data_IF_877028553230
#
_entry.id   IF_877028553230
#
_cell.length_a   1.000
_cell.length_b   1.000
_cell.length_c   1.000
_cell.angle_alpha   90.00
_cell.angle_beta   90.00
_cell.angle_gamma   90.00
#
_symmetry.space_group_name_H-M   'P 1'
#
loop_
_entity.id
_entity.type
_entity.pdbx_description
1 polymer ?
#
# COMPACT_ATOMS: atom_id res chain seq x y z
N UNK A 1 12.61 2.05 -20.55
CA UNK A 1 12.46 1.90 -19.23
C UNK A 1 12.47 0.79 -18.18
N UNK A 2 13.08 0.09 -17.85
CA UNK A 2 12.93 -0.88 -16.62
C UNK A 2 11.64 -1.02 -16.00
N UNK A 3 10.86 -1.49 -16.06
CA UNK A 3 9.62 -1.78 -15.03
C UNK A 3 9.11 -2.66 -14.70
N UNK A 4 10.43 -3.49 -14.05
CA UNK A 4 10.79 -4.55 -13.27
C UNK A 4 11.16 -4.09 -11.59
N UNK A 5 10.27 -4.70 -11.42
CA UNK A 5 10.84 -4.86 -9.27
C UNK A 5 11.67 -5.56 -8.97
N UNK A 6 13.19 -5.56 -8.88
CA UNK A 6 14.04 -6.94 -8.22
C UNK A 6 13.91 -6.99 -7.08
N UNK A 7 13.78 -8.33 -6.63
CA UNK A 7 13.85 -8.75 -5.14
C UNK A 7 14.47 -9.71 -4.67
N UNK A 8 15.90 -9.41 -4.04
CA UNK A 8 16.14 -10.59 -3.40
C UNK A 8 16.70 -10.40 -2.23
N UNK A 9 17.06 -11.63 -1.67
CA UNK A 9 18.15 -12.18 -0.25
C UNK A 9 19.07 -13.19 -0.35
N UNK A 10 19.94 -12.70 0.40
CA UNK A 10 21.13 -13.41 0.84
C UNK A 10 20.80 -14.69 1.85
N UNK A 11 22.26 -14.56 2.46
CA UNK A 11 22.37 -15.73 3.77
C UNK A 11 21.77 -15.20 5.09
N UNK A 12 21.74 -14.04 5.10
CA UNK A 12 20.94 -13.10 6.24
C UNK A 12 19.54 -13.12 6.38
N UNK A 13 18.94 -13.82 7.48
CA UNK A 13 17.56 -13.85 7.66
C UNK A 13 16.86 -12.20 8.54
N UNK A 14 16.21 -11.98 7.85
CA UNK A 14 15.34 -11.99 6.57
C UNK A 14 15.51 -11.29 5.55
N UNK A 15 16.99 -9.82 5.95
CA UNK A 15 16.84 -8.97 5.53
C UNK A 15 17.02 -9.06 3.91
N UNK A 16 15.52 -8.26 3.16
CA UNK A 16 15.70 -8.39 1.97
C UNK A 16 15.46 -6.98 0.95
N UNK A 17 16.26 -6.87 -0.08
CA UNK A 17 16.47 -5.71 -0.65
C UNK A 17 15.74 -5.39 -1.63
N UNK A 18 14.49 -4.99 -2.08
CA UNK A 18 13.75 -4.40 -3.16
C UNK A 18 14.21 -2.83 -3.92
N UNK A 19 14.34 -3.52 -5.14
CA UNK A 19 14.67 -2.43 -5.98
C UNK A 19 13.70 -2.08 -7.27
N UNK A 20 13.65 -0.67 -7.52
CA UNK A 20 12.82 -0.34 -8.52
C UNK A 20 13.96 1.17 -9.54
N UNK A 21 13.82 0.80 -10.44
CA UNK A 21 14.69 2.25 -10.99
C UNK A 21 16.12 2.72 -10.07
N UNK A 22 16.06 3.38 -9.58
CA UNK A 22 16.88 3.84 -8.70
C UNK A 22 16.86 4.67 -7.22
N UNK A 23 15.36 3.64 -7.43
CA UNK A 23 14.88 3.59 -5.59
C UNK A 23 14.89 1.84 -4.97
N UNK A 24 15.71 1.95 -3.55
CA UNK A 24 16.21 0.69 -2.72
C UNK A 24 14.99 1.10 -1.89
N UNK A 25 14.43 -0.20 -0.95
CA UNK A 25 14.18 0.00 -0.22
C UNK A 25 14.27 -1.67 0.63
N UNK A 26 14.08 -1.75 1.96
CA UNK A 26 14.98 -3.13 3.04
C UNK A 26 13.44 -3.45 3.39
N UNK A 27 12.99 -4.65 3.02
CA UNK A 27 12.04 -5.57 3.53
C UNK A 27 12.44 -6.35 4.58
N UNK A 28 12.00 -6.87 6.00
CA UNK A 28 13.03 -8.08 6.44
C UNK A 28 11.03 -8.30 7.23
N UNK A 29 11.85 -9.15 8.34
CA UNK A 29 10.76 -9.74 9.38
C UNK A 29 11.16 -9.67 10.65
N UNK A 30 10.21 -9.30 11.65
CA UNK A 30 10.57 -8.85 13.04
C UNK A 30 11.37 -9.65 13.97
N UNK A 31 12.47 -9.53 15.06
CA UNK A 31 13.01 -10.87 15.79
C UNK A 31 12.07 -11.71 16.38
N UNK A 32 11.15 -11.73 16.88
CA UNK A 32 10.92 -12.88 16.95
C UNK A 32 10.15 -13.64 15.91
N UNK A 33 10.28 -13.18 14.89
CA UNK A 33 10.28 -14.28 13.40
C UNK A 33 11.59 -14.31 12.97
N UNK A 34 12.33 -14.18 13.46
CA UNK A 34 13.90 -14.38 13.04
C UNK A 34 14.70 -13.73 12.37
N UNK A 35 13.62 -12.71 11.89
CA UNK A 35 14.41 -11.80 10.75
C UNK A 35 15.18 -10.85 12.08
N UNK A 36 15.87 -9.58 11.52
CA UNK A 36 16.66 -8.61 12.03
C UNK A 36 16.31 -7.11 12.24
N UNK A 37 14.73 -6.91 12.19
CA UNK A 37 13.52 -6.07 12.23
C UNK A 37 14.25 -4.87 11.45
N UNK A 38 14.88 -5.10 10.16
CA UNK A 38 16.15 -3.83 9.59
C UNK A 38 14.97 -3.06 8.48
N UNK A 39 13.92 -3.68 8.51
CA UNK A 39 12.29 -2.68 7.43
C UNK A 39 11.20 -3.82 7.98
N UNK A 40 10.17 -3.20 7.34
CA UNK A 40 8.69 -3.41 7.03
C UNK A 40 8.49 -4.63 6.43
N UNK A 41 7.92 -5.68 7.02
CA UNK A 41 7.48 -6.73 6.99
C UNK A 41 5.96 -6.57 5.54
N UNK A 42 6.19 -7.97 4.77
CA UNK A 42 6.03 -7.89 3.74
C UNK A 42 4.11 -7.57 3.67
N UNK A 43 3.60 -7.72 4.61
CA UNK A 43 1.89 -7.48 4.42
C UNK A 43 2.04 -6.29 4.93
N UNK A 44 2.28 -5.80 5.78
CA UNK A 44 2.19 -3.82 5.67
C UNK A 44 2.61 -3.60 4.70
N UNK A 45 3.95 -4.08 3.56
CA UNK A 45 4.30 -3.01 2.64
C UNK A 45 3.01 -3.19 1.61
N UNK A 46 2.45 -3.83 1.42
CA UNK A 46 0.87 -4.31 0.37
C UNK A 46 0.41 -3.37 1.08
N UNK A 47 -0.24 -3.18 2.08
CA UNK A 47 -1.02 -2.44 2.45
C UNK A 47 -0.44 -0.88 2.33
N UNK A 48 0.89 -0.49 2.75
CA UNK A 48 1.43 0.82 2.34
C UNK A 48 1.29 1.12 0.89
N UNK A 49 1.53 0.43 0.23
CA UNK A 49 0.99 0.11 -1.34
C UNK A 49 -0.03 1.01 -1.46
N UNK A 50 -1.50 0.69 -0.82
CA UNK A 50 -2.57 0.72 -0.98
C UNK A 50 -2.89 1.88 -0.45
N UNK A 51 -2.14 2.58 1.12
CA UNK A 51 -2.30 3.60 1.67
C UNK A 51 -1.69 4.77 0.88
N UNK A 52 -0.51 4.81 -0.02
CA UNK A 52 -0.13 5.50 -0.29
C UNK A 52 -0.56 6.04 -1.92
N UNK A 53 -0.28 4.98 -2.14
CA UNK A 53 -1.90 5.41 -3.61
C UNK A 53 -3.40 6.66 -3.56
N UNK A 54 -4.02 5.60 -2.02
CA UNK A 54 -4.93 6.50 -1.67
C UNK A 54 -4.73 8.15 -1.40
N UNK A 55 -3.57 7.52 -0.79
CA UNK A 55 -3.23 9.34 -0.40
C UNK A 55 -2.73 10.32 -1.36
N UNK A 56 -2.01 9.89 -2.39
CA UNK A 56 -1.46 10.12 -3.51
C UNK A 56 -2.80 11.16 -4.54
N UNK A 57 -3.29 9.80 -4.61
CA UNK A 57 -4.68 10.31 -5.31
C UNK A 57 -5.78 11.43 -5.06
N UNK A 58 -5.57 11.54 -3.38
CA UNK A 58 -6.67 12.32 -2.87
C UNK A 58 -5.85 13.82 -3.36
N UNK A 59 -4.62 13.56 -2.90
CA UNK A 59 -3.86 15.12 -2.86
C UNK A 59 -3.59 15.38 -4.31
N UNK A 60 -3.70 14.99 -5.94
CA UNK A 60 -3.39 15.33 -6.69
C UNK A 60 -5.02 15.54 -7.15
N UNK A 61 -5.99 15.06 -6.56
CA UNK A 61 -7.39 15.62 -6.90
C UNK A 61 -7.33 17.43 -5.99
N UNK A 62 -7.10 16.95 -4.99
CA UNK A 62 -7.80 18.28 -4.51
C UNK A 62 -6.69 19.68 -4.94
N UNK A 63 -5.32 19.36 -5.50
CA UNK A 63 -4.52 20.15 -5.82
C UNK A 63 -4.91 20.80 -7.43
N UNK A 64 -5.52 20.17 -7.88
CA UNK A 64 -6.25 20.07 -9.26
C UNK A 64 -7.23 20.83 -8.97
N UNK A 65 -8.14 20.67 -7.96
CA UNK A 65 -9.59 21.39 -7.53
C UNK A 65 -9.18 23.30 -6.35
N UNK A 66 -7.86 23.11 -6.21
CA UNK A 66 -7.55 24.22 -5.64
C UNK A 66 -7.88 24.33 -4.15
N UNK A 67 -8.08 23.04 -3.97
CA UNK A 67 -8.30 23.18 -2.58
C UNK A 67 -7.63 22.85 -1.30
N UNK A 68 -7.41 23.60 -0.23
CA UNK A 68 -6.47 23.69 0.41
C UNK A 68 -6.61 22.58 1.56
N UNK A 69 -5.83 21.27 0.86
CA UNK A 69 -5.71 20.07 1.71
C UNK A 69 -4.40 20.29 2.12
N UNK A 70 -4.03 20.35 3.75
CA UNK A 70 -2.63 20.60 3.93
C UNK A 70 -2.20 18.56 4.61
N UNK A 71 -3.02 18.25 5.05
CA UNK A 71 -2.44 16.57 4.86
C UNK A 71 -3.37 15.89 4.90
N UNK A 72 -2.96 14.54 4.33
CA UNK A 72 -3.75 13.67 4.23
C UNK A 72 -3.34 11.96 5.23
N UNK A 73 -4.05 11.68 6.10
CA UNK A 73 -3.30 10.31 6.82
C UNK A 73 -4.50 9.43 6.11
N UNK A 74 -3.82 8.46 5.55
CA UNK A 74 -4.58 6.75 5.96
C UNK A 74 -4.12 5.95 6.50
N UNK A 75 -5.12 4.92 7.31
CA UNK A 75 -4.93 4.05 8.38
C UNK A 75 -5.17 2.90 7.93
N UNK A 76 -4.85 1.88 7.61
CA UNK A 76 -5.02 1.09 7.63
C UNK A 76 -5.06 -0.21 8.30
N UNK A 77 -6.02 -1.34 8.29
CA UNK A 77 -5.62 -2.60 9.08
C UNK A 77 -5.94 -3.76 8.31
N UNK A 78 -5.68 -4.93 8.32
CA UNK A 78 -6.47 -6.31 7.65
C UNK A 78 -6.99 -7.10 8.49
N UNK A 79 -7.54 -7.78 8.11
CA UNK A 79 -8.15 -9.28 8.38
C UNK A 79 -8.03 -10.92 8.14
N UNK A 80 -7.52 -11.67 7.95
CA UNK A 80 -7.60 -12.46 7.24
C UNK A 80 -8.65 -13.94 7.54
N UNK A 81 -9.31 -14.29 6.66
CA UNK A 81 -10.97 -15.12 7.25
C UNK A 81 -10.61 -16.63 6.14
N UNK A 82 -10.47 -17.50 6.85
CA UNK A 82 -10.23 -18.50 6.10
C UNK A 82 -11.52 -19.67 5.58
N UNK A 83 -12.14 -20.01 4.55
CA UNK A 83 -13.42 -20.64 4.74
C UNK A 83 -12.92 -22.14 4.24
N UNK A 84 -13.31 -23.09 3.73
CA UNK A 84 -13.28 -24.32 3.39
C UNK A 84 -12.29 -24.07 1.75
N UNK A 85 -13.42 -23.26 1.32
CA UNK A 85 -13.44 -22.71 0.13
C UNK A 85 -12.35 -22.00 -0.88
N UNK A 86 -12.08 -21.13 0.12
CA UNK A 86 -11.45 -19.59 -0.12
C UNK A 86 -10.65 -19.24 1.56
N UNK A 87 -9.80 -18.42 1.28
CA UNK A 87 -9.33 -17.17 1.87
C UNK A 87 -9.80 -15.64 1.55
N UNK A 88 -10.27 -15.30 2.64
CA UNK A 88 -10.90 -14.07 2.23
C UNK A 88 -9.89 -12.87 3.21
N UNK A 89 -9.74 -11.78 2.56
CA UNK A 89 -8.40 -10.56 3.29
C UNK A 89 -9.60 -9.36 3.53
N UNK A 90 -10.30 -9.01 4.90
CA UNK A 90 -10.49 -7.74 4.85
C UNK A 90 -9.67 -6.57 4.71
N UNK A 91 -9.66 -5.98 4.37
CA UNK A 91 -8.56 -4.44 4.36
C UNK A 91 -9.37 -3.38 4.61
N UNK A 92 -9.35 -2.73 5.86
CA UNK A 92 -9.96 -1.37 6.33
C UNK A 92 -8.85 -0.14 6.44
N UNK A 93 -9.36 0.34 6.02
CA UNK A 93 -9.14 1.94 5.44
C UNK A 93 -9.56 3.44 5.63
N UNK A 94 -8.90 3.67 6.73
CA UNK A 94 -9.28 4.84 7.62
C UNK A 94 -8.71 6.48 7.22
N UNK A 95 -9.71 7.34 6.34
CA UNK A 95 -8.89 8.85 6.10
C UNK A 95 -9.12 9.60 6.87
N UNK A 96 -8.28 10.88 6.95
CA UNK A 96 -8.64 11.84 7.85
C UNK A 96 -7.86 13.21 6.73
N UNK A 97 -8.26 14.24 6.84
CA UNK A 97 -8.15 14.99 6.35
C UNK A 97 -7.67 16.37 6.64
N UNK A 98 -6.74 16.73 6.99
CA UNK A 98 -6.30 18.12 7.76
C UNK A 98 -6.24 19.65 5.98
N UNK A 99 -6.92 20.39 7.09
CA UNK A 99 -7.01 21.96 5.92
C UNK A 99 -8.24 22.49 6.18
N UNK A 100 -8.62 23.55 5.49
CA UNK A 100 -9.57 24.31 5.26
C UNK A 100 -10.81 24.05 4.59
N UNK A 101 -10.84 22.37 5.03
CA UNK A 101 -12.18 22.02 3.46
C UNK A 101 -13.73 21.58 4.69
N UNK A 102 -14.29 22.35 3.94
CA UNK A 102 -15.77 22.01 4.34
C UNK A 102 -16.22 20.35 4.32
N UNK A 103 -17.66 19.83 4.95
CA UNK A 103 -17.69 18.48 4.95
C UNK A 103 -18.26 17.54 3.46
N UNK A 104 -18.89 18.90 2.62
CA UNK A 104 -18.78 17.69 1.12
C UNK A 104 -17.71 17.66 0.85
N UNK A 105 -16.57 18.81 0.97
CA UNK A 105 -15.00 18.23 0.23
C UNK A 105 -14.49 17.01 0.89
N UNK A 106 -14.96 16.95 2.31
CA UNK A 106 -14.04 15.71 2.54
C UNK A 106 -14.82 14.64 2.19
N UNK A 107 -16.09 14.58 1.72
CA UNK A 107 -16.93 13.63 1.55
C UNK A 107 -16.55 13.11 0.04
N UNK A 108 -15.90 14.02 -0.41
CA UNK A 108 -15.84 14.13 -2.44
C UNK A 108 -14.30 13.37 -2.30
N UNK A 109 -13.39 13.81 -1.35
CA UNK A 109 -12.24 13.14 -1.04
C UNK A 109 -12.15 12.14 -0.91
N UNK A 110 -12.96 11.59 -0.03
CA UNK A 110 -13.29 9.96 0.48
C UNK A 110 -13.49 9.06 -0.90
N UNK A 111 -14.65 9.09 -1.78
CA UNK A 111 -14.66 8.86 -2.91
C UNK A 111 -13.65 9.20 -4.17
N UNK A 112 -12.42 9.73 -3.52
CA UNK A 112 -12.04 9.84 -4.91
C UNK A 112 -10.69 9.07 -4.00
N UNK A 113 -10.53 8.66 -2.89
CA UNK A 113 -9.33 7.93 -2.69
C UNK A 113 -10.14 6.32 -2.93
N UNK A 114 -11.18 5.62 -3.51
CA UNK A 114 -11.69 4.80 -3.83
C UNK A 114 -11.20 4.51 -5.22
N UNK A 115 -10.72 5.73 -5.94
CA UNK A 115 -10.26 5.22 -7.67
C UNK A 115 -9.19 5.01 -7.58
N UNK A 116 -7.93 4.99 -6.27
CA UNK A 116 -6.82 4.86 -6.83
C UNK A 116 -6.57 3.22 -7.26
N UNK A 117 -5.43 3.39 -8.32
CA UNK A 117 -5.03 2.46 -9.37
C UNK A 117 -4.91 0.66 -8.56
N UNK A 118 -4.43 0.93 -7.20
CA UNK A 118 -3.90 0.31 -5.94
C UNK A 118 -5.22 -0.79 -5.72
N UNK A 119 -6.21 0.30 -5.00
CA UNK A 119 -7.49 -0.14 -5.04
C UNK A 119 -8.49 -1.27 -6.22
N UNK A 120 -8.02 -0.74 -7.11
CA UNK A 120 -8.66 -1.30 -8.32
C UNK A 120 -8.15 -2.57 -8.76
N UNK A 121 -6.49 -2.49 -8.14
CA UNK A 121 -6.06 -3.98 -8.89
C UNK A 121 -6.59 -4.92 -7.55
N UNK A 122 -6.51 -4.56 -6.35
CA UNK A 122 -6.71 -5.17 -5.41
C UNK A 122 -8.10 -6.36 -5.45
N UNK A 123 -8.74 -5.12 -5.87
CA UNK A 123 -10.51 -5.43 -5.92
C UNK A 123 -11.05 -6.30 -6.99
N UNK A 124 -10.32 -6.70 -8.25
CA UNK A 124 -10.57 -7.12 -9.26
C UNK A 124 -9.50 -8.10 -9.56
N UNK A 125 -9.61 -9.61 -10.24
CA UNK A 125 -8.85 -10.66 -10.30
C UNK A 125 -7.79 -10.29 -10.66
N UNK A 126 -6.57 -11.19 -9.95
CA UNK A 126 -5.21 -11.39 -9.97
C UNK A 126 -4.92 -12.19 -10.31
N UNK A 127 -4.17 -12.67 -11.75
CA UNK A 127 -3.26 -13.39 -11.73
C UNK A 127 -1.93 -14.11 -12.09
N UNK A 128 -1.33 -14.80 -11.06
CA UNK A 128 0.08 -14.46 -10.89
C UNK A 128 0.59 -15.92 -11.34
N UNK A 129 1.54 -16.12 -12.18
CA UNK A 129 2.48 -17.14 -12.64
C UNK A 129 3.56 -16.72 -12.36
N UNK A 130 4.33 -18.05 -12.03
CA UNK A 130 5.98 -18.22 -11.67
C UNK A 130 6.87 -19.02 -12.56
N UNK A 131 7.85 -18.27 -13.22
CA UNK A 131 8.57 -19.41 -13.83
C UNK A 131 10.23 -19.05 -13.26
N UNK A 132 10.68 -20.49 -13.29
CA UNK A 132 12.10 -20.94 -12.40
C UNK A 132 13.05 -20.52 -14.24
N UNK A 133 14.16 -19.65 -13.41
CA UNK A 133 15.29 -19.03 -14.87
C UNK A 133 16.45 -20.28 -14.84
#
# INVERSE_FOLDING_TARGET
MDNEVIVSIGKIAYTTTVQYGKHQIIVDEPEDLGGQDEGINPTPLLLSSLGSCKAITVKMYADRKNWPLEEVVVRLTHEVQQSEQQQTTYIQCFLSFKGDLDDIQKQRLSKIAEKCPVHKILSNPIVITSNHL
#
